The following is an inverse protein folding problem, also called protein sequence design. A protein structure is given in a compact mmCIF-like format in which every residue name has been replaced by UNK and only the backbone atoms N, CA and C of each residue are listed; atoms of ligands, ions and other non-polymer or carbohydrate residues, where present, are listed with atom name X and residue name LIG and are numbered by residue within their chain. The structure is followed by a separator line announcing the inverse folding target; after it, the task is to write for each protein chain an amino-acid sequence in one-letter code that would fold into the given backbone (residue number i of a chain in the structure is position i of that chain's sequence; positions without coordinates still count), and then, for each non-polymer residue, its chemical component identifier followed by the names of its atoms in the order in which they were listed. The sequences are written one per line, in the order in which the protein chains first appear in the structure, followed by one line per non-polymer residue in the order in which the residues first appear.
data_IF_989610346957
#
_entry.id   IF_989610346957
#
_cell.length_a   1.000
_cell.length_b   1.000
_cell.length_c   1.000
_cell.angle_alpha   90.00
_cell.angle_beta   90.00
_cell.angle_gamma   90.00
#
_symmetry.space_group_name_H-M   'P 1'
#
loop_
_entity.id
_entity.type
_entity.pdbx_description
1 polymer ?
#
# COMPACT_ATOMS: atom_id res chain seq x y z
N UNK A 1 -4.87 12.04 -7.76
CA UNK A 1 -3.61 11.97 -8.72
C UNK A 1 -3.99 12.07 -9.61
N UNK A 2 -4.07 11.63 -10.95
CA UNK A 2 -4.07 11.35 -12.36
C UNK A 2 -4.51 12.81 -12.64
N UNK A 3 -6.10 13.07 -11.96
CA UNK A 3 -6.57 14.95 -12.64
C UNK A 3 -5.70 15.70 -12.61
N UNK A 4 -5.14 15.70 -11.50
CA UNK A 4 -4.12 16.68 -11.18
C UNK A 4 -2.92 16.85 -12.32
N UNK A 5 -2.16 15.24 -12.22
CA UNK A 5 -0.91 15.27 -13.26
C UNK A 5 -1.59 15.67 -14.81
N UNK A 6 -2.39 15.34 -15.09
CA UNK A 6 -3.34 15.84 -16.21
C UNK A 6 -3.08 17.01 -16.53
N UNK A 7 -3.81 18.14 -15.63
CA UNK A 7 -3.64 19.30 -15.49
C UNK A 7 -2.26 20.43 -15.86
N UNK A 8 -1.72 20.03 -14.71
CA UNK A 8 -0.08 20.02 -14.71
C UNK A 8 0.17 19.88 -15.38
N UNK A 9 0.28 19.05 -16.24
CA UNK A 9 1.51 18.47 -17.51
C UNK A 9 0.31 17.58 -18.79
N UNK A 10 -0.34 18.47 -19.85
CA UNK A 10 -1.39 18.77 -20.60
C UNK A 10 -0.58 17.51 -21.87
N UNK A 11 0.38 17.89 -21.99
CA UNK A 11 1.15 17.06 -23.25
C UNK A 11 1.44 15.43 -22.56
N UNK A 12 2.07 15.66 -21.24
CA UNK A 12 2.49 13.99 -20.75
C UNK A 12 1.36 12.92 -21.67
N UNK A 13 1.81 12.15 -22.43
CA UNK A 13 1.57 11.16 -23.24
C UNK A 13 1.41 9.95 -21.85
N UNK A 14 0.49 9.44 -21.14
CA UNK A 14 0.68 8.68 -20.01
C UNK A 14 0.24 7.27 -20.41
N UNK A 15 1.05 6.14 -20.28
CA UNK A 15 0.89 4.99 -20.21
C UNK A 15 0.68 4.05 -18.88
N UNK A 16 -0.22 3.67 -18.31
CA UNK A 16 -0.32 2.80 -16.67
C UNK A 16 -0.51 1.41 -17.16
N UNK A 17 0.68 0.78 -16.16
CA UNK A 17 0.59 -0.87 -16.48
C UNK A 17 0.67 -0.70 -14.92
N UNK A 18 0.07 -2.03 -14.46
CA UNK A 18 0.03 -2.74 -13.17
C UNK A 18 0.40 -3.87 -13.51
N UNK A 19 1.43 -4.51 -12.33
CA UNK A 19 2.01 -5.85 -12.65
C UNK A 19 2.68 -6.06 -11.65
N UNK A 20 3.29 -7.31 -11.18
CA UNK A 20 4.08 -8.05 -9.63
C UNK A 20 5.21 -6.94 -10.10
N UNK A 21 5.89 -7.04 -9.08
CA UNK A 21 7.70 -6.38 -9.06
C UNK A 21 8.60 -6.91 -9.80
N UNK A 22 8.21 -8.15 -9.96
CA UNK A 22 9.49 -8.79 -10.77
C UNK A 22 9.43 -8.23 -12.30
N UNK A 23 7.81 -8.48 -12.74
CA UNK A 23 7.52 -8.11 -14.14
C UNK A 23 7.92 -6.46 -14.32
N UNK A 24 7.25 -5.58 -13.38
CA UNK A 24 8.31 -4.63 -13.30
C UNK A 24 9.35 -4.12 -13.51
N UNK A 25 10.02 -4.63 -12.58
CA UNK A 25 11.74 -4.47 -12.66
C UNK A 25 11.83 -4.94 -14.06
N UNK A 26 11.55 -6.23 -14.68
CA UNK A 26 12.37 -6.40 -15.78
C UNK A 26 11.81 -5.33 -17.06
N UNK A 27 10.25 -4.52 -17.30
CA UNK A 27 9.85 -3.95 -17.88
C UNK A 27 10.89 -2.34 -17.90
N UNK A 28 11.63 -2.30 -16.38
CA UNK A 28 12.04 -0.92 -16.25
C UNK A 28 13.58 -1.02 -17.02
N UNK A 29 13.75 -2.36 -16.55
CA UNK A 29 15.35 -2.99 -17.58
C UNK A 29 15.85 -3.04 -18.92
N UNK A 30 14.47 -3.49 -19.46
CA UNK A 30 14.43 -3.46 -20.68
C UNK A 30 13.88 -2.17 -21.58
N UNK A 31 13.61 -1.14 -20.64
CA UNK A 31 13.05 0.01 -21.20
C UNK A 31 11.84 0.20 -22.19
N UNK A 32 10.99 -1.03 -21.64
CA UNK A 32 9.30 -0.79 -22.06
C UNK A 32 8.44 0.15 -21.30
N UNK A 33 9.14 0.51 -19.89
CA UNK A 33 8.89 1.51 -19.11
C UNK A 33 9.82 2.40 -18.22
N UNK A 34 9.71 3.57 -18.50
CA UNK A 34 10.70 3.81 -17.81
C UNK A 34 11.07 4.26 -16.15
N UNK A 35 9.69 4.57 -15.95
CA UNK A 35 9.41 4.52 -14.08
C UNK A 35 8.42 3.84 -13.70
N UNK A 36 8.91 3.27 -12.34
CA UNK A 36 7.77 2.21 -11.75
C UNK A 36 7.52 2.99 -10.30
N UNK A 37 6.38 3.11 -9.42
CA UNK A 37 5.92 3.39 -8.39
C UNK A 37 5.90 2.15 -7.35
N UNK A 38 6.69 1.75 -6.20
CA UNK A 38 6.68 0.59 -5.87
C UNK A 38 7.10 0.56 -4.51
N UNK A 39 6.86 -0.27 -3.57
CA UNK A 39 7.24 -0.39 -2.24
C UNK A 39 8.33 -1.62 -1.97
N UNK A 40 8.90 -0.81 -1.18
CA UNK A 40 10.25 -2.09 -0.80
C UNK A 40 9.99 -2.62 0.80
N UNK A 41 10.82 -3.45 0.79
CA UNK A 41 12.13 -3.91 0.26
C UNK A 41 11.67 -4.53 -1.07
N UNK A 42 12.70 -4.91 -1.60
CA UNK A 42 12.85 -5.50 -3.24
C UNK A 42 14.37 -5.42 -3.24
N UNK A 43 15.11 -6.49 -4.39
CA UNK A 43 16.51 -6.16 -4.75
C UNK A 43 16.43 -5.13 -5.88
N UNK A 44 17.00 -4.19 -5.29
CA UNK A 44 17.20 -2.98 -6.35
C UNK A 44 18.85 -2.76 -7.03
N UNK A 45 19.39 -3.55 -7.08
CA UNK A 45 20.26 -3.73 -7.82
C UNK A 45 20.43 -3.45 -9.49
N UNK A 46 21.00 -2.17 -9.82
CA UNK A 46 21.05 -1.67 -11.28
C UNK A 46 19.77 -1.10 -11.43
N UNK A 47 18.94 -0.52 -10.33
CA UNK A 47 18.04 0.77 -10.26
C UNK A 47 18.62 1.95 -9.69
N UNK A 48 18.02 3.04 -10.47
CA UNK A 48 18.27 4.44 -9.24
C UNK A 48 16.66 3.88 -8.00
N UNK A 49 16.81 4.37 -6.70
CA UNK A 49 15.73 4.37 -5.88
C UNK A 49 15.13 5.57 -5.39
N UNK A 50 14.29 6.14 -5.56
CA UNK A 50 13.61 7.86 -5.13
C UNK A 50 12.88 7.02 -3.88
N UNK A 51 13.11 7.18 -2.78
CA UNK A 51 12.36 7.13 -1.40
C UNK A 51 11.29 8.33 -1.77
N UNK A 52 9.92 8.56 -1.40
CA UNK A 52 9.58 9.57 -1.50
C UNK A 52 8.20 9.83 0.04
N UNK A 53 7.65 8.45 -0.01
CA UNK A 53 6.30 8.11 1.33
C UNK A 53 6.71 7.21 2.34
N UNK A 54 6.25 7.95 3.20
CA UNK A 54 6.55 6.48 4.32
C UNK A 54 5.24 6.35 4.86
N UNK A 55 4.56 5.38 5.56
CA UNK A 55 2.85 4.89 5.61
C UNK A 55 3.56 3.75 6.96
N UNK A 56 2.44 3.85 7.24
CA UNK A 56 1.87 2.65 8.48
C UNK A 56 0.34 1.97 7.97
N UNK A 57 0.30 1.04 8.87
CA UNK A 57 -0.86 -0.20 8.28
C UNK A 57 -1.91 0.26 8.95
N UNK A 58 -3.10 -0.14 8.70
CA UNK A 58 -3.91 0.07 9.93
C UNK A 58 -4.77 -1.47 9.82
N UNK A 59 -4.97 -2.06 10.73
CA UNK A 59 -5.83 -3.69 10.75
C UNK A 59 -7.29 -2.61 10.54
N UNK A 60 -8.49 -3.43 9.95
CA UNK A 60 -9.94 -3.37 9.62
C UNK A 60 -10.47 -4.78 10.10
N UNK A 61 -11.62 -3.83 10.82
CA UNK A 61 -12.46 -4.26 11.50
C UNK A 61 -14.33 -4.31 10.82
N UNK A 62 -15.51 -4.80 11.60
CA UNK A 62 -16.17 -4.28 11.68
C UNK A 62 -16.83 -3.79 12.99
N UNK A 63 -17.10 -2.61 13.06
CA UNK A 63 -17.47 -1.44 13.64
C UNK A 63 -17.71 -2.16 15.46
N UNK A 64 -18.62 -3.48 14.72
CA UNK A 64 -18.51 -4.09 16.20
C UNK A 64 -17.88 -5.05 17.20
N UNK A 65 -16.80 -5.13 16.01
CA UNK A 65 -15.61 -6.27 16.74
C UNK A 65 -14.93 -4.83 18.08
N UNK A 66 -15.23 -5.68 19.59
CA UNK A 66 -14.66 -4.70 20.82
C UNK A 66 -13.46 -4.76 20.35
N UNK A 67 -12.79 -4.99 19.80
CA UNK A 67 -11.46 -4.37 19.74
C UNK A 67 -11.05 -2.81 18.37
N UNK A 68 -11.91 -2.82 18.17
CA UNK A 68 -11.89 -1.60 17.01
C UNK A 68 -12.21 -0.55 18.09
N UNK A 69 -12.56 -0.54 19.08
CA UNK A 69 -12.81 0.70 20.11
C UNK A 69 -11.54 0.80 20.76
N UNK A 70 -10.28 0.34 20.92
CA UNK A 70 -9.26 0.73 20.92
C UNK A 70 -8.56 1.85 19.79
N UNK A 71 -7.67 2.73 20.63
CA UNK A 71 -7.05 3.77 19.54
C UNK A 71 -5.93 2.42 18.69
N UNK A 72 -5.18 1.78 19.15
CA UNK A 72 -4.33 1.18 18.73
C UNK A 72 -4.54 -0.29 18.81
N UNK A 73 -3.78 -1.25 17.84
CA UNK A 73 -3.78 -2.60 18.06
C UNK A 73 -2.13 -3.65 17.91
N UNK A 74 -2.42 -4.14 18.37
CA UNK A 74 -1.02 -5.06 18.64
C UNK A 74 -0.58 -6.17 17.35
N UNK A 75 0.00 -6.32 16.93
CA UNK A 75 -0.26 -8.09 15.99
C UNK A 75 -0.43 -9.30 16.88
N UNK A 76 0.16 -9.37 17.43
CA UNK A 76 -0.33 -11.16 18.84
C UNK A 76 -1.64 -10.74 19.31
N UNK A 77 -2.74 -9.30 19.08
CA UNK A 77 -3.71 -9.52 19.60
C UNK A 77 -4.82 -9.90 18.38
N UNK A 78 -4.29 -10.19 17.30
CA UNK A 78 -5.26 -10.63 16.23
C UNK A 78 -5.13 -12.04 16.29
N UNK A 79 -6.00 -12.79 15.76
CA UNK A 79 -6.16 -13.90 15.60
C UNK A 79 -5.92 -14.45 14.33
N UNK A 80 -5.28 -15.36 13.64
CA UNK A 80 -5.02 -15.45 12.39
C UNK A 80 -5.58 -16.17 11.70
N UNK A 81 -6.17 -17.15 12.49
CA UNK A 81 -7.51 -17.59 11.75
C UNK A 81 -8.49 -16.63 11.43
N UNK A 82 -8.51 -15.92 11.76
CA UNK A 82 -9.34 -15.10 11.05
C UNK A 82 -8.97 -13.65 10.30
N UNK A 83 -7.53 -14.10 10.11
CA UNK A 83 -6.79 -13.06 9.31
C UNK A 83 -7.06 -13.04 8.12
N UNK A 84 -7.92 -12.61 7.33
CA UNK A 84 -7.14 -12.24 5.59
C UNK A 84 -6.36 -11.84 4.95
N UNK A 85 -5.37 -11.93 3.99
CA UNK A 85 -4.33 -11.73 3.89
C UNK A 85 -4.46 -11.90 2.17
N UNK A 86 -3.36 -11.19 1.16
CA UNK A 86 -3.46 -11.25 -0.42
C UNK A 86 -2.59 -12.28 -0.32
N UNK A 87 -3.10 -13.08 -1.45
CA UNK A 87 -2.37 -14.24 -2.20
C UNK A 87 -0.65 -13.80 -2.24
N UNK A 88 -0.16 -14.69 -2.86
CA UNK A 88 1.20 -14.74 -3.37
C UNK A 88 1.66 -14.32 -4.39
N UNK A 89 2.62 -13.57 -4.36
CA UNK A 89 3.23 -12.70 -5.05
C UNK A 89 2.40 -11.04 -4.99
N UNK A 90 1.91 -10.81 -4.10
CA UNK A 90 1.60 -9.44 -3.39
C UNK A 90 2.40 -9.00 -2.37
N UNK A 91 3.15 -7.72 -2.95
CA UNK A 91 3.90 -6.87 -2.11
C UNK A 91 3.40 -6.98 -0.69
N UNK A 92 2.18 -6.05 -0.74
CA UNK A 92 1.30 -5.91 0.50
C UNK A 92 1.15 -7.47 1.49
N UNK A 93 1.01 -8.30 1.47
CA UNK A 93 1.55 -9.51 1.97
C UNK A 93 2.33 -9.81 2.80
N UNK A 94 3.59 -9.78 1.97
CA UNK A 94 4.75 -9.62 2.85
C UNK A 94 5.62 -8.36 3.33
N UNK A 95 4.72 -7.47 3.15
CA UNK A 95 5.28 -6.76 4.21
C UNK A 95 4.22 -6.29 5.50
N UNK A 96 2.89 -6.96 5.55
CA UNK A 96 2.61 -6.98 6.65
C UNK A 96 2.87 -8.24 7.22
N UNK A 97 3.28 -8.97 7.11
CA UNK A 97 4.11 -10.51 7.68
C UNK A 97 4.99 -9.77 8.20
N UNK A 98 5.95 -9.10 7.70
CA UNK A 98 7.18 -8.37 8.04
C UNK A 98 7.05 -7.33 9.44
N UNK A 99 6.08 -6.91 9.41
CA UNK A 99 5.40 -5.97 10.10
C UNK A 99 4.97 -6.58 11.64
N UNK A 100 4.23 -7.03 10.95
CA UNK A 100 3.13 -8.07 12.22
C UNK A 100 4.66 -9.21 12.54
N UNK A 101 5.29 -9.11 12.50
CA UNK A 101 6.57 -10.49 12.45
C UNK A 101 6.04 -11.80 12.48
N UNK A 102 5.24 -11.86 11.91
CA UNK A 102 4.66 -13.22 11.67
C UNK A 102 5.02 -14.41 10.76
N UNK A 103 5.54 -15.08 11.44
CA UNK A 103 6.76 -16.18 10.77
C UNK A 103 5.67 -17.43 9.91
N UNK A 104 4.95 -18.10 10.88
CA UNK A 104 4.35 -18.80 10.50
C UNK A 104 2.94 -18.42 9.94
N UNK A 105 2.25 -18.78 8.83
CA UNK A 105 1.21 -18.33 7.28
C UNK A 105 0.59 -19.68 7.95
N UNK A 106 0.33 -21.03 8.53
CA UNK A 106 -0.19 -21.92 8.01
C UNK A 106 -1.64 -21.97 8.77
N UNK A 107 -2.06 -20.92 9.67
CA UNK A 107 -3.13 -20.54 10.45
C UNK A 107 -4.14 -19.43 9.55
N UNK A 108 -3.55 -18.77 8.59
CA UNK A 108 -3.74 -17.97 7.40
C UNK A 108 -4.75 -19.00 6.90
N UNK A 109 -5.85 -18.72 6.99
CA UNK A 109 -6.66 -19.70 6.02
C UNK A 109 -7.77 -18.95 4.72
N UNK A 110 -7.77 -17.48 5.02
CA UNK A 110 -8.27 -16.38 4.08
C UNK A 110 -7.71 -15.88 3.44
N UNK A 111 -7.67 -16.41 2.01
CA UNK A 111 -6.88 -15.51 0.79
C UNK A 111 -7.74 -14.75 -0.15
N UNK A 112 -7.16 -13.30 -0.09
CA UNK A 112 -8.00 -12.71 -1.40
C UNK A 112 -7.40 -12.54 -2.22
N UNK A 113 -7.51 -12.17 -3.54
CA UNK A 113 -6.90 -11.70 -4.86
C UNK A 113 -6.28 -10.18 -5.12
N UNK A 114 -7.95 -9.40 -4.61
CA UNK A 114 -7.49 -8.09 -4.43
C UNK A 114 -7.71 -7.27 -3.06
N UNK A 115 -7.40 -6.51 -2.48
CA UNK A 115 -7.79 -5.27 -1.15
C UNK A 115 -9.48 -5.43 -1.15
N UNK A 116 -9.78 -5.36 -2.87
CA UNK A 116 -11.47 -4.87 -2.61
C UNK A 116 -12.09 -5.91 -2.20
N UNK A 117 -11.76 -7.56 -2.32
CA UNK A 117 -11.96 -8.74 -2.23
C UNK A 117 -11.71 -8.92 -0.53
N UNK A 118 -10.82 -8.86 -0.24
CA UNK A 118 -10.44 -8.67 1.34
C UNK A 118 -11.68 -7.70 1.98
N UNK A 119 -11.86 -6.63 1.81
CA UNK A 119 -13.09 -5.56 2.09
C UNK A 119 -13.99 -6.31 2.09
N UNK A 120 -14.63 -7.16 0.85
CA UNK A 120 -15.83 -7.40 1.20
C UNK A 120 -15.65 -8.94 2.46
N UNK A 121 -15.05 -9.56 2.35
CA UNK A 121 -14.90 -10.47 3.19
C UNK A 121 -14.75 -9.94 4.63
N UNK A 122 -14.45 -8.39 5.39
CA UNK A 122 -14.65 -8.25 6.46
C UNK A 122 -16.07 -7.63 6.28
N UNK A 123 -16.65 -7.44 5.55
CA UNK A 123 -18.15 -6.86 5.26
C UNK A 123 -18.98 -8.01 5.96
N UNK A 124 -18.49 -8.96 5.08
CA UNK A 124 -19.17 -10.39 5.21
C UNK A 124 -18.90 -10.87 6.66
N UNK A 125 -18.54 -10.44 7.47
CA UNK A 125 -17.91 -10.94 9.16
C UNK A 125 -16.89 -12.10 8.85
N UNK A 126 -16.35 -12.41 7.60
CA UNK A 126 -15.67 -13.38 7.34
C UNK A 126 -14.42 -13.50 8.31
N UNK A 127 -13.72 -11.79 8.64
CA UNK A 127 -12.32 -12.14 9.75
C UNK A 127 -12.25 -10.91 9.50
N UNK A 128 -10.75 -10.62 9.71
CA UNK A 128 -10.35 -8.97 9.31
C UNK A 128 -8.97 -8.86 8.22
N UNK A 129 -8.27 -7.43 7.98
CA UNK A 129 -7.21 -7.04 7.53
C UNK A 129 -6.46 -6.24 7.46
N UNK A 130 -5.61 -5.90 7.23
CA UNK A 130 -4.75 -5.20 7.05
C UNK A 130 -4.56 -4.21 5.77
N UNK A 131 -4.68 -2.82 6.24
CA UNK A 131 -4.33 -1.85 4.54
C UNK A 131 -3.52 -0.73 5.05
N UNK A 132 -2.99 -0.38 3.76
CA UNK A 132 -1.95 0.59 4.38
C UNK A 132 -2.70 2.24 4.24
N UNK A 133 -2.29 3.04 5.08
CA UNK A 133 -2.81 4.13 5.57
C UNK A 133 -3.48 4.95 4.21
N UNK A 134 -2.53 4.97 3.19
CA UNK A 134 -3.12 5.79 1.86
C UNK A 134 -4.51 5.32 1.34
N UNK A 135 -5.04 3.52 1.73
CA UNK A 135 -6.22 3.39 1.23
C UNK A 135 -7.28 3.33 2.25
N UNK A 136 -7.03 3.69 3.43
CA UNK A 136 -8.14 3.99 4.43
C UNK A 136 -9.52 4.84 4.18
N UNK A 137 -8.93 5.72 4.24
CA UNK A 137 -9.80 6.85 3.73
C UNK A 137 -10.83 6.55 2.87
N UNK A 138 -10.46 6.37 1.74
CA UNK A 138 -11.12 6.11 0.87
C UNK A 138 -11.94 4.29 0.69
N UNK A 139 -11.84 3.30 1.19
CA UNK A 139 -12.50 2.47 1.79
C UNK A 139 -13.47 2.36 2.72
N UNK A 140 -12.95 3.60 3.62
CA UNK A 140 -14.06 3.62 4.84
C UNK A 140 -15.12 5.00 4.65
N UNK A 141 -14.68 5.59 3.68
CA UNK A 141 -15.91 6.50 3.05
C UNK A 141 -16.88 5.57 2.26
N UNK A 142 -16.44 4.44 1.70
CA UNK A 142 -17.30 3.67 0.78
C UNK A 142 -18.16 2.68 1.81
N UNK A 143 -17.34 2.19 2.64
CA UNK A 143 -18.12 1.18 3.99
C UNK A 143 -17.51 1.55 5.33
N UNK A 144 -19.41 2.34 5.26
CA UNK A 144 -19.55 3.30 6.69
C UNK A 144 -19.34 1.83 7.86
N UNK A 145 -19.70 0.63 7.84
CA UNK A 145 -19.68 -0.36 8.69
C UNK A 145 -18.33 -0.75 8.95
N UNK A 146 -17.34 -0.24 8.15
CA UNK A 146 -16.23 -0.78 9.25
C UNK A 146 -15.17 0.24 10.02
N UNK A 147 -13.95 -0.28 10.35
CA UNK A 147 -13.47 0.49 11.06
C UNK A 147 -11.77 0.40 11.26
N UNK A 148 -11.26 1.81 11.06
CA UNK A 148 -9.75 1.45 10.99
C UNK A 148 -9.39 1.68 12.73
N UNK A 149 -8.35 0.59 12.66
CA UNK A 149 -7.49 0.65 14.21
C UNK A 149 -5.88 0.67 13.63
N UNK A 150 -5.28 1.57 14.34
CA UNK A 150 -3.64 1.75 14.05
C UNK A 150 -2.89 0.34 14.44
N UNK A 151 -1.93 -0.17 13.78
CA UNK A 151 -1.12 -1.07 14.10
C UNK A 151 -0.30 -0.61 14.61
N UNK A 152 0.26 -0.99 15.99
CA UNK A 152 0.98 -0.54 17.18
C UNK A 152 2.03 -1.63 17.16
N UNK A 153 2.96 -1.47 16.01
CA UNK A 153 4.28 -1.95 16.27
C UNK A 153 5.31 -1.07 15.48
N UNK A 154 6.58 -1.12 15.81
CA UNK A 154 7.67 -0.22 15.30
C UNK A 154 7.79 -0.11 13.56
N UNK A 155 7.01 1.74 13.37
CA UNK A 155 7.12 1.56 11.93
C UNK A 155 8.50 2.25 11.41
N UNK A 156 8.14 3.13 10.56
CA UNK A 156 7.24 3.01 9.54
C UNK A 156 6.85 1.42 8.89
N UNK A 157 5.88 1.19 8.39
CA UNK A 157 6.15 -0.17 8.28
C UNK A 157 6.06 -0.50 6.55
N UNK A 158 5.74 0.58 5.78
CA UNK A 158 5.86 0.59 4.45
C UNK A 158 6.91 1.69 3.33
N UNK A 159 7.59 1.57 2.35
CA UNK A 159 8.21 2.58 1.97
C UNK A 159 8.21 3.02 1.09
N UNK A 160 7.85 3.52 -0.17
CA UNK A 160 7.61 3.67 -1.58
C UNK A 160 8.48 4.55 -2.04
N UNK A 161 9.04 3.98 -3.22
CA UNK A 161 10.14 4.75 -3.80
C UNK A 161 9.58 5.21 -5.43
N UNK A 162 9.72 5.82 -6.26
CA UNK A 162 10.22 5.86 -7.69
C UNK A 162 11.35 5.32 -8.01
N UNK A 163 11.19 4.16 -9.11
CA UNK A 163 12.49 3.26 -9.40
C UNK A 163 12.43 3.89 -10.64
N UNK A 164 13.88 3.63 -11.41
CA UNK A 164 14.13 3.96 -12.59
C UNK A 164 15.43 3.14 -13.12
N UNK A 165 15.82 2.91 -14.32
CA UNK A 165 17.55 2.10 -14.64
C UNK A 165 18.17 3.50 -14.34
N UNK A 166 19.36 2.99 -14.03
CA UNK A 166 20.44 3.79 -13.50
C UNK A 166 21.05 4.97 -14.72
N UNK A 167 20.76 4.47 -15.81
CA UNK A 167 21.58 5.74 -16.97
C UNK A 167 19.87 6.26 -17.48
N UNK A 168 18.55 6.66 -16.58
CA UNK A 168 17.80 7.59 -16.57
C UNK A 168 18.07 8.90 -16.90
N UNK A 169 17.43 9.62 -17.92
CA UNK A 169 18.15 10.83 -17.82
C UNK A 169 16.82 11.94 -17.08
N UNK A 170 16.10 11.30 -17.01
CA UNK A 170 14.67 12.72 -16.71
C UNK A 170 14.54 12.76 -15.12
N UNK A 171 15.75 13.38 -14.12
CA UNK A 171 15.89 13.49 -13.07
C UNK A 171 14.70 14.75 -12.79
N UNK A 172 14.58 15.57 -13.46
CA UNK A 172 13.97 16.38 -13.24
C UNK A 172 12.37 16.14 -13.15
N UNK A 173 11.70 15.52 -13.91
CA UNK A 173 10.51 14.42 -14.14
C UNK A 173 10.43 13.51 -12.88
N UNK A 174 11.40 13.27 -12.25
CA UNK A 174 10.94 12.32 -10.95
C UNK A 174 11.06 13.20 -9.95
N UNK A 175 11.72 14.05 -9.77
CA UNK A 175 11.65 15.35 -8.76
C UNK A 175 10.14 16.04 -9.09
N UNK A 176 9.85 16.33 -9.75
CA UNK A 176 8.26 16.92 -10.06
C UNK A 176 7.20 15.52 -9.92
N UNK A 177 7.24 14.69 -10.05
CA UNK A 177 6.73 13.86 -9.43
C UNK A 177 6.09 13.15 -8.33
N UNK A 178 7.27 13.49 -7.57
CA UNK A 178 7.67 13.05 -5.85
C UNK A 178 7.13 14.20 -5.88
N UNK A 179 7.40 15.50 -5.87
CA UNK A 179 6.62 16.71 -5.18
C UNK A 179 4.89 16.67 -5.42
N UNK A 180 4.51 16.40 -6.86
CA UNK A 180 3.39 16.14 -6.94
C UNK A 180 2.27 14.63 -6.32
N UNK A 181 3.44 13.92 -5.94
CA UNK A 181 2.82 12.52 -5.02
C UNK A 181 2.74 13.17 -3.60
N UNK A 182 3.74 13.71 -3.40
CA UNK A 182 3.97 13.69 -1.60
C UNK A 182 2.53 15.26 -0.98
N UNK A 183 2.54 16.36 -2.41
CA UNK A 183 1.40 17.06 -2.37
C UNK A 183 -0.15 16.35 -1.81
N UNK A 184 0.24 15.48 -2.60
CA UNK A 184 -1.41 14.84 -2.72
C UNK A 184 -2.08 13.75 -1.95
N UNK A 185 -0.67 12.99 -1.37
CA UNK A 185 -0.59 12.63 0.07
C UNK A 185 -0.75 13.07 1.16
N UNK A 186 0.07 13.88 1.34
CA UNK A 186 -0.42 14.97 2.59
C UNK A 186 -1.60 15.31 2.47
N UNK A 187 -2.25 16.00 1.66
CA UNK A 187 -3.79 16.71 1.20
C UNK A 187 -5.11 15.87 1.99
N UNK A 188 -4.56 14.32 1.80
CA UNK A 188 -5.55 13.11 1.99
C UNK A 188 -5.06 12.74 3.21
N UNK A 189 -4.56 12.93 3.60
CA UNK A 189 -4.19 12.72 5.19
C UNK A 189 -4.99 13.89 6.03
N UNK A 190 -4.83 15.50 5.57
CA UNK A 190 -5.63 16.03 6.41
C UNK A 190 -6.83 16.11 6.70
N UNK A 191 -7.59 15.98 5.59
CA UNK A 191 -8.98 15.54 5.41
C UNK A 191 -9.31 14.60 6.66
N UNK A 192 -8.39 14.03 7.29
CA UNK A 192 -9.31 12.91 8.45
C UNK A 192 -9.10 13.72 9.62
N UNK A 193 -8.91 15.02 9.97
CA UNK A 193 -9.13 16.12 11.18
C UNK A 193 -10.33 16.76 11.33
N UNK A 194 -11.09 16.35 10.62
CA UNK A 194 -12.59 17.26 10.70
C UNK A 194 -13.59 16.35 11.09
#
# INVERSE_FOLDING_TARGET
LLPKLKLDYPNLNLNIIEAQTDVLLNKISSGEIELAIMALPFNTNGFNVHKFWTEDFYWISRKNDPRSKKPSIKAKEIDLDELIMLEEGNCLKDHILDACKIKNTSKITFNASTLSTAIELVKGDIGTTFVPEMAVNQLLVANPELKETKLDEKGPHREIAIISRNNYAGDRDIKSLIDLFTEQLNSNQKIKVG
#
